data_IF_934555896833
#
_entry.id   IF_934555896833
#
_cell.length_a   1.000
_cell.length_b   1.000
_cell.length_c   1.000
_cell.angle_alpha   90.00
_cell.angle_beta   90.00
_cell.angle_gamma   90.00
#
_symmetry.space_group_name_H-M   'P 1'
#
loop_
_entity.id
_entity.type
_entity.pdbx_description
1 polymer ?
#
# COMPACT_ATOMS: atom_id res chain seq x y z
N UNK A 1 18.63 8.50 -27.57
CA UNK A 1 18.31 8.40 -26.71
C UNK A 1 18.38 7.79 -26.31
N UNK A 2 18.89 7.75 -26.01
CA UNK A 2 19.20 7.98 -25.07
C UNK A 2 18.68 6.79 -24.28
N UNK A 3 18.77 6.33 -23.75
CA UNK A 3 19.20 5.86 -22.55
C UNK A 3 18.34 5.97 -21.22
N UNK A 4 17.28 6.43 -21.21
CA UNK A 4 16.59 6.97 -20.56
C UNK A 4 16.07 5.53 -19.55
N UNK A 5 16.04 5.66 -18.75
CA UNK A 5 15.87 4.47 -17.37
C UNK A 5 14.41 4.74 -17.21
N UNK A 6 13.69 3.82 -17.01
CA UNK A 6 12.56 4.44 -16.13
C UNK A 6 12.29 3.56 -14.75
N UNK A 7 12.66 4.49 -13.43
CA UNK A 7 13.14 3.99 -12.35
C UNK A 7 11.56 4.24 -11.73
N UNK A 8 11.37 3.78 -10.96
CA UNK A 8 10.04 3.95 -10.16
C UNK A 8 10.50 3.91 -8.45
N UNK A 9 9.93 5.03 -8.19
CA UNK A 9 10.10 5.25 -6.78
C UNK A 9 9.35 4.29 -5.33
N UNK A 10 9.76 3.84 -4.61
CA UNK A 10 9.12 2.52 -3.71
C UNK A 10 9.34 2.77 -2.41
N UNK A 11 8.33 3.11 -1.62
CA UNK A 11 8.35 2.90 -0.33
C UNK A 11 8.09 1.50 0.47
N UNK A 12 9.08 1.36 1.50
CA UNK A 12 9.22 -0.55 2.02
C UNK A 12 8.59 -0.54 3.18
N UNK A 13 7.65 -0.75 3.82
CA UNK A 13 7.50 -0.75 5.17
C UNK A 13 6.91 -2.24 5.51
N UNK A 14 7.31 -2.54 6.71
CA UNK A 14 6.56 -3.32 7.67
C UNK A 14 5.36 -3.90 7.33
N UNK A 15 4.80 -5.12 7.15
CA UNK A 15 3.60 -5.56 7.24
C UNK A 15 2.60 -5.17 8.36
N UNK A 16 3.36 -4.71 9.83
CA UNK A 16 2.77 -4.45 10.96
C UNK A 16 2.26 -2.86 11.09
N UNK A 17 2.30 -2.24 9.84
CA UNK A 17 1.77 -1.26 9.39
C UNK A 17 0.20 -1.43 9.13
N UNK A 18 -0.25 -2.41 9.11
CA UNK A 18 -1.86 -2.70 9.37
C UNK A 18 -2.49 -3.39 9.71
N UNK A 19 -3.44 -3.39 10.66
CA UNK A 19 -3.97 -4.13 11.46
C UNK A 19 -4.16 -6.20 10.68
N UNK A 20 -4.13 -6.37 12.01
CA UNK A 20 -4.33 -8.03 11.66
C UNK A 20 -5.75 -8.23 10.56
N UNK A 21 -6.27 -7.82 10.89
CA UNK A 21 -8.03 -7.62 9.74
C UNK A 21 -7.48 -7.38 8.10
N UNK A 22 -7.00 -6.35 8.49
CA UNK A 22 -6.80 -5.75 7.13
C UNK A 22 -5.33 -7.12 6.35
N UNK A 23 -4.72 -7.40 6.84
CA UNK A 23 -3.59 -8.16 6.37
C UNK A 23 -4.49 -9.71 6.03
N UNK A 24 -5.37 -10.03 6.84
CA UNK A 24 -6.06 -11.19 6.46
C UNK A 24 -6.90 -10.78 5.31
N UNK A 25 -7.34 -9.75 4.96
CA UNK A 25 -8.30 -9.52 4.05
C UNK A 25 -7.19 -9.85 2.94
N UNK A 26 -5.79 -8.65 2.55
CA UNK A 26 -5.09 -8.70 1.49
C UNK A 26 -4.70 -10.20 1.37
N UNK A 27 -4.41 -11.25 2.08
CA UNK A 27 -4.47 -12.16 1.91
C UNK A 27 -5.21 -13.51 0.99
N UNK A 28 -6.68 -13.38 1.55
CA UNK A 28 -7.55 -13.78 1.23
C UNK A 28 -8.14 -13.50 -0.42
N UNK A 29 -7.99 -12.57 -0.41
CA UNK A 29 -8.24 -12.08 -2.09
C UNK A 29 -7.64 -11.75 -3.16
N UNK A 30 -6.20 -12.12 -3.10
CA UNK A 30 -4.64 -11.79 -3.51
C UNK A 30 -4.91 -10.93 -4.71
N UNK A 31 -5.89 -10.48 -4.80
CA UNK A 31 -5.73 -8.84 -6.65
C UNK A 31 -7.60 -8.51 -5.53
N UNK A 32 -7.24 -7.53 -6.48
CA UNK A 32 -8.61 -6.31 -6.42
C UNK A 32 -9.66 -6.83 -6.07
N UNK A 33 -10.60 -6.66 -4.94
CA UNK A 33 -12.26 -6.85 -5.02
C UNK A 33 -12.38 -6.53 -6.34
N UNK A 34 -14.10 -6.92 -6.15
CA UNK A 34 -14.65 -6.24 -7.89
C UNK A 34 -15.58 -4.64 -6.75
N UNK A 35 -15.05 -3.30 -7.62
CA UNK A 35 -15.20 -2.28 -7.12
C UNK A 35 -14.07 -1.52 -6.52
N UNK A 36 -13.18 -2.40 -6.51
CA UNK A 36 -11.92 -1.61 -5.58
C UNK A 36 -11.11 -1.17 -7.23
N UNK A 37 -10.36 -0.04 -7.20
CA UNK A 37 -9.41 0.43 -8.21
C UNK A 37 -7.67 0.66 -7.24
N UNK A 38 -7.93 0.09 -6.28
CA UNK A 38 -6.50 0.08 -5.54
C UNK A 38 -5.77 -2.14 -6.22
N UNK A 39 -5.12 -1.27 -6.93
CA UNK A 39 -3.77 -2.52 -7.40
C UNK A 39 -3.03 -3.20 -6.43
N UNK A 40 -3.76 -4.59 -6.00
CA UNK A 40 -2.40 -4.59 -5.21
C UNK A 40 -1.80 -6.35 -5.62
N UNK A 41 -0.52 -6.87 -5.32
CA UNK A 41 -0.02 -8.31 -5.56
C UNK A 41 0.33 -8.96 -4.84
N UNK A 42 -0.20 -10.24 -4.32
CA UNK A 42 0.86 -11.07 -3.09
C UNK A 42 1.91 -11.01 -3.28
N UNK A 43 3.10 -10.78 -2.79
CA UNK A 43 4.20 -11.35 -3.04
C UNK A 43 4.43 -12.28 -1.80
N UNK A 44 5.85 -12.49 -1.75
CA UNK A 44 6.49 -13.82 -1.03
C UNK A 44 6.41 -13.52 0.62
N UNK A 45 6.70 -12.26 0.51
CA UNK A 45 6.82 -11.54 1.97
C UNK A 45 5.76 -10.76 2.71
N UNK A 46 4.83 -10.38 1.37
CA UNK A 46 3.89 -9.41 1.52
C UNK A 46 3.16 -9.24 0.55
N UNK A 47 2.62 -7.53 0.06
CA UNK A 47 1.85 -7.30 -0.75
C UNK A 47 2.41 -6.01 -1.39
N UNK A 48 2.16 -5.88 -2.56
CA UNK A 48 2.88 -4.80 -3.22
C UNK A 48 1.73 -4.32 -4.03
N UNK A 49 1.63 -2.69 -3.91
CA UNK A 49 0.65 -2.14 -4.11
C UNK A 49 1.26 -1.00 -5.43
N UNK A 50 1.12 -1.33 -6.25
CA UNK A 50 1.10 -0.34 -7.68
C UNK A 50 1.00 1.34 -7.64
N UNK A 51 -0.25 1.89 -6.83
CA UNK A 51 -0.80 2.48 -7.25
C UNK A 51 -0.97 3.65 -5.49
N UNK A 52 0.07 4.37 -5.56
CA UNK A 52 0.09 5.12 -4.06
C UNK A 52 -0.84 6.18 -4.12
N UNK A 53 -1.53 6.88 -4.90
CA UNK A 53 -2.23 8.31 -4.80
C UNK A 53 -3.64 8.14 -5.31
N UNK A 54 -4.16 8.79 -4.39
CA UNK A 54 -5.73 8.53 -4.20
C UNK A 54 -6.15 9.77 -5.05
N UNK A 55 -7.08 10.23 -5.59
CA UNK A 55 -7.33 11.37 -6.37
C UNK A 55 -8.75 11.64 -5.71
N UNK A 56 -8.85 12.91 -5.89
CA UNK A 56 -10.30 13.32 -5.15
C UNK A 56 -11.67 12.32 -5.52
N UNK A 57 -11.67 11.75 -6.47
CA UNK A 57 -13.06 10.96 -6.94
C UNK A 57 -12.83 9.66 -6.39
N UNK A 58 -11.30 8.81 -6.30
CA UNK A 58 -10.87 7.58 -5.44
C UNK A 58 -11.64 8.23 -4.27
N UNK A 59 -11.09 9.20 -3.52
CA UNK A 59 -11.42 9.57 -1.97
C UNK A 59 -13.27 9.63 -1.89
N UNK A 60 -14.22 10.51 -2.69
CA UNK A 60 -15.16 10.01 -2.58
C UNK A 60 -16.15 8.77 -2.55
N UNK A 61 -15.42 8.13 -3.80
CA UNK A 61 -16.06 6.55 -3.63
C UNK A 61 -15.55 5.65 -3.31
N UNK A 62 -14.15 5.52 -2.87
CA UNK A 62 -13.38 4.60 -2.43
C UNK A 62 -13.08 4.65 -0.92
N UNK A 63 -13.17 6.18 -0.35
CA UNK A 63 -12.53 6.51 0.65
C UNK A 63 -12.88 5.49 2.20
N UNK A 64 -14.26 5.49 2.27
CA UNK A 64 -14.72 4.21 2.88
C UNK A 64 -14.64 3.81 3.23
N UNK A 65 -14.18 2.52 1.72
CA UNK A 65 -13.64 1.30 1.96
C UNK A 65 -12.20 1.03 2.05
N UNK A 66 -11.27 1.86 1.81
CA UNK A 66 -9.98 1.31 1.99
C UNK A 66 -10.23 1.95 3.58
N UNK A 67 -9.74 0.84 4.37
CA UNK A 67 -9.24 0.63 5.71
C UNK A 67 -7.88 1.60 5.92
N UNK A 68 -8.27 2.73 7.37
CA UNK A 68 -7.87 3.85 7.61
C UNK A 68 -6.08 3.34 7.42
N UNK A 69 -5.83 2.55 8.36
CA UNK A 69 -4.45 1.95 8.36
C UNK A 69 -3.40 1.78 7.06
N UNK A 70 -4.41 1.06 6.20
CA UNK A 70 -3.66 1.38 4.43
C UNK A 70 -3.65 2.65 3.91
N UNK A 71 -4.60 3.21 3.83
CA UNK A 71 -4.67 4.85 3.58
C UNK A 71 -4.05 5.29 4.02
N UNK A 72 -3.45 5.53 5.43
CA UNK A 72 -1.82 6.43 6.39
C UNK A 72 -0.61 6.07 5.36
N UNK A 73 -0.65 4.58 5.20
CA UNK A 73 0.38 3.98 4.27
C UNK A 73 0.79 3.92 3.06
N UNK A 74 -0.57 4.26 2.24
CA UNK A 74 -0.43 4.66 0.82
C UNK A 74 -0.05 6.17 0.72
N UNK A 75 -0.82 7.36 1.56
CA UNK A 75 -0.51 8.17 1.76
C UNK A 75 0.81 8.92 2.25
N UNK A 76 1.14 8.14 3.31
CA UNK A 76 3.12 8.45 3.63
C UNK A 76 3.63 8.27 2.19
N UNK A 77 3.40 7.26 1.27
CA UNK A 77 4.05 6.82 0.35
C UNK A 77 3.73 7.71 -0.82
N UNK A 78 2.57 8.63 -1.07
CA UNK A 78 2.68 9.60 -2.21
C UNK A 78 3.25 10.75 -1.38
N UNK A 79 3.13 11.03 -0.70
CA UNK A 79 3.66 12.54 -0.40
C UNK A 79 5.64 12.82 -0.09
N UNK A 80 6.05 11.10 -0.16
CA UNK A 80 7.14 11.16 -0.75
C UNK A 80 7.75 10.88 -2.32
N UNK A 81 6.88 11.07 -2.98
CA UNK A 81 6.92 10.52 -4.51
C UNK A 81 6.85 9.85 -4.68
N UNK A 82 6.30 8.52 -3.69
CA UNK A 82 6.65 7.31 -3.83
C UNK A 82 5.41 7.08 -5.14
N UNK A 83 5.94 6.16 -6.08
CA UNK A 83 4.72 5.18 -6.87
C UNK A 83 4.24 4.12 -6.62
N UNK A 84 4.96 3.39 -6.19
CA UNK A 84 4.81 2.08 -5.53
C UNK A 84 4.77 1.52 -3.88
N UNK A 85 4.33 1.33 -3.23
CA UNK A 85 4.03 0.65 -2.00
C UNK A 85 4.10 -0.61 -1.60
N UNK A 86 5.24 -1.50 -0.85
CA UNK A 86 5.36 -2.71 -0.63
C UNK A 86 5.51 -2.74 0.95
N UNK A 87 4.49 -3.73 1.12
CA UNK A 87 4.42 -4.15 2.56
C UNK A 87 5.43 -5.64 2.78
N UNK A 88 6.30 -5.57 3.46
CA UNK A 88 7.11 -6.72 3.41
C UNK A 88 7.26 -7.34 5.12
N UNK A 89 6.97 -8.20 5.58
CA UNK A 89 7.24 -8.92 6.69
C UNK A 89 8.29 -8.64 7.91
N UNK A 90 9.66 -8.31 6.66
CA UNK A 90 10.98 -8.04 7.26
C UNK A 90 11.15 -6.42 7.46
N UNK A 91 10.31 -5.75 6.72
CA UNK A 91 10.42 -4.49 6.35
C UNK A 91 10.51 -3.64 7.28
N UNK A 92 10.52 -2.34 7.57
CA UNK A 92 11.09 -1.26 8.41
C UNK A 92 9.69 -0.96 9.05
N UNK A 93 9.81 -0.50 10.33
CA UNK A 93 8.70 -0.11 11.43
C UNK A 93 9.08 1.55 11.14
N UNK A 94 7.99 2.52 10.72
CA UNK A 94 8.34 3.74 10.89
C UNK A 94 7.40 4.50 11.68
N UNK A 95 7.86 5.58 12.79
CA UNK A 95 7.35 6.25 13.58
C UNK A 95 6.36 7.35 12.96
N UNK A 96 6.41 7.57 12.30
CA UNK A 96 5.28 8.17 11.22
C UNK A 96 3.95 7.44 11.18
N UNK A 97 3.98 6.25 11.62
CA UNK A 97 2.59 5.25 11.14
C UNK A 97 2.62 4.65 12.34
N UNK A 98 1.39 4.33 12.98
CA UNK A 98 0.82 3.58 13.99
C UNK A 98 1.27 1.87 13.69
N UNK A 99 1.62 1.11 14.70
CA UNK A 99 2.60 -0.22 14.38
C UNK A 99 1.44 -1.30 15.60
N UNK A 100 0.70 -2.10 14.50
CA UNK A 100 0.12 -2.83 15.09
C UNK A 100 0.93 -4.28 15.76
N UNK A 101 0.88 -4.80 16.99
CA UNK A 101 1.78 -5.78 16.74
C UNK A 101 0.75 -7.10 17.71
N UNK A 102 0.88 -7.81 16.12
CA UNK A 102 0.20 -9.35 16.24
C UNK A 102 0.91 -10.09 15.48
#
# INVERSE_FOLDING_TARGET
>A
MKDQLEIRKTLVLSTGHVTKRVAEILDEYRSQPEGFDLYWQNIEYGWLFRRTRLDNQDLEYMGRKIPRCLRNCLDLAAANGCDYLIFDCDGPQVDQLPFYNW
#
